data_IF_040201011121
#
_entry.id   IF_040201011121
#
_cell.length_a   1.000
_cell.length_b   1.000
_cell.length_c   1.000
_cell.angle_alpha   90.00
_cell.angle_beta   90.00
_cell.angle_gamma   90.00
#
_symmetry.space_group_name_H-M   'P 1'
#
loop_
_entity.id
_entity.type
_entity.pdbx_description
1 polymer ?
#
# COMPACT_ATOMS: atom_id res chain seq x y z
N UNK A 1 4.42 20.73 27.09
CA UNK A 1 5.70 20.22 26.85
C UNK A 1 5.13 19.39 25.03
N UNK A 2 5.73 19.89 24.43
CA UNK A 2 5.45 19.16 22.94
C UNK A 2 6.19 18.18 22.81
N UNK A 3 5.37 16.96 22.91
CA UNK A 3 6.57 15.60 22.19
C UNK A 3 7.10 15.77 21.26
N UNK A 4 8.52 16.33 20.96
CA UNK A 4 9.58 15.93 19.90
C UNK A 4 9.00 14.75 18.89
N UNK A 5 8.11 15.05 18.15
CA UNK A 5 7.98 13.91 16.99
C UNK A 5 9.42 13.00 16.26
N UNK A 6 9.39 11.58 16.61
CA UNK A 6 9.98 11.12 16.76
C UNK A 6 10.68 11.24 15.40
N UNK A 7 12.36 11.49 14.99
CA UNK A 7 12.79 11.82 14.06
C UNK A 7 12.86 10.17 14.07
N UNK A 8 12.60 9.81 12.72
CA UNK A 8 12.50 8.37 11.86
C UNK A 8 13.98 8.31 12.02
N UNK A 9 14.17 7.13 12.71
CA UNK A 9 15.68 5.98 13.40
C UNK A 9 16.47 6.00 12.02
N UNK A 10 16.07 5.45 10.69
CA UNK A 10 16.50 5.34 9.68
C UNK A 10 15.50 5.62 8.33
N UNK A 11 16.10 7.15 7.27
CA UNK A 11 15.71 7.54 6.56
C UNK A 11 15.47 6.93 5.34
N UNK A 12 14.73 6.51 4.67
CA UNK A 12 14.75 6.11 3.27
C UNK A 12 15.00 7.11 2.24
N UNK A 13 15.94 6.49 1.31
CA UNK A 13 16.28 5.68 0.67
C UNK A 13 16.84 4.45 1.05
N UNK A 14 16.50 2.95 1.22
CA UNK A 14 17.48 2.43 1.71
C UNK A 14 18.30 1.55 0.81
N UNK A 15 19.66 1.40 0.00
CA UNK A 15 19.94 1.58 -0.44
C UNK A 15 20.86 -0.35 -0.51
N UNK A 16 20.90 -1.02 -1.22
CA UNK A 16 21.93 -2.38 -1.43
C UNK A 16 23.38 -2.14 -1.96
N UNK A 17 24.54 -2.28 -1.58
CA UNK A 17 25.60 -2.17 -1.92
C UNK A 17 26.64 -3.25 -1.49
N UNK A 18 27.29 -3.46 -2.36
CA UNK A 18 28.77 -4.52 -2.26
C UNK A 18 29.54 -4.06 -2.75
N UNK A 19 30.59 -4.15 -1.41
CA UNK A 19 32.20 -3.86 -1.51
C UNK A 19 32.62 -5.35 -2.09
N UNK A 20 33.09 -5.50 -3.17
CA UNK A 20 33.87 -6.33 -3.63
C UNK A 20 33.27 -8.20 -3.86
N UNK A 21 33.90 -9.05 -2.99
CA UNK A 21 33.45 -10.27 -2.52
C UNK A 21 32.72 -10.36 -1.23
N UNK A 22 32.71 -9.07 -0.92
CA UNK A 22 32.33 -9.32 0.24
C UNK A 22 30.51 -9.55 0.79
N UNK A 23 30.14 -9.53 1.94
CA UNK A 23 28.34 -9.14 2.11
C UNK A 23 28.23 -8.42 1.51
N UNK A 24 26.49 -8.46 1.00
CA UNK A 24 25.86 -7.28 0.63
C UNK A 24 25.27 -6.56 1.97
N UNK A 25 25.44 -5.09 1.67
CA UNK A 25 25.15 -4.25 2.79
C UNK A 25 23.69 -3.20 2.73
N UNK A 26 22.42 -3.55 3.41
CA UNK A 26 21.70 -2.36 3.09
C UNK A 26 21.73 -1.46 4.07
N UNK A 27 21.86 0.15 3.12
CA UNK A 27 22.27 1.05 4.33
C UNK A 27 20.91 2.24 3.99
N UNK A 28 20.72 3.23 5.19
CA UNK A 28 19.86 3.93 5.08
C UNK A 28 20.65 5.15 4.02
N UNK A 29 19.68 6.24 3.99
CA UNK A 29 20.16 7.14 3.22
C UNK A 29 21.04 8.11 3.60
N UNK A 30 21.70 8.17 4.63
CA UNK A 30 22.99 8.54 5.19
C UNK A 30 24.00 7.50 5.43
N UNK A 31 23.70 6.47 5.05
CA UNK A 31 25.03 5.60 4.45
C UNK A 31 25.10 4.60 6.27
N UNK A 32 23.94 4.81 6.83
CA UNK A 32 24.12 3.54 8.14
C UNK A 32 23.85 2.32 7.47
N UNK A 33 25.14 1.30 7.94
CA UNK A 33 24.50 0.00 7.83
C UNK A 33 23.68 -0.41 8.50
N UNK A 34 22.36 -1.07 8.04
CA UNK A 34 21.02 -1.56 8.67
C UNK A 34 21.21 -3.13 8.58
N UNK A 35 21.51 -3.67 7.89
CA UNK A 35 21.82 -5.43 7.84
C UNK A 35 23.10 -5.66 6.69
N UNK A 36 23.60 -6.78 7.42
CA UNK A 36 24.28 -7.61 6.25
C UNK A 36 24.31 -8.89 5.96
N UNK A 37 23.54 -9.07 4.77
CA UNK A 37 23.68 -10.30 3.88
C UNK A 37 24.75 -11.38 3.74
N UNK A 38 25.31 -11.83 4.04
CA UNK A 38 26.05 -12.83 3.80
C UNK A 38 25.96 -13.61 2.95
N UNK A 39 26.75 -14.35 1.74
CA UNK A 39 26.86 -14.91 0.90
C UNK A 39 28.29 -16.07 0.58
N UNK A 40 27.92 -17.25 0.31
CA UNK A 40 29.49 -18.04 0.08
C UNK A 40 29.34 -18.77 -1.41
N UNK A 41 29.88 -18.12 -2.06
CA UNK A 41 29.46 -18.44 -3.13
C UNK A 41 30.91 -19.86 -3.32
N UNK A 42 31.76 -19.68 -2.69
CA UNK A 42 32.70 -20.63 -2.99
C UNK A 42 32.31 -22.29 -2.05
N UNK A 43 31.30 -22.12 -1.42
CA UNK A 43 31.28 -23.33 -0.38
C UNK A 43 29.86 -24.17 -0.89
N UNK A 44 29.01 -23.50 -2.35
CA UNK A 44 27.92 -24.27 -2.46
C UNK A 44 28.27 -25.47 -3.15
N UNK A 45 29.70 -26.05 -3.58
CA UNK A 45 30.02 -27.16 -4.63
C UNK A 45 29.96 -28.34 -3.06
N UNK A 46 30.37 -27.72 -1.97
CA UNK A 46 30.42 -28.64 -0.88
C UNK A 46 28.98 -29.15 -0.75
N UNK A 47 28.75 -30.15 -1.15
CA UNK A 47 27.40 -30.91 -0.18
C UNK A 47 26.98 -30.90 1.19
N UNK A 48 27.78 -30.47 2.18
CA UNK A 48 26.80 -29.90 3.81
C UNK A 48 27.01 -28.52 3.71
N UNK A 49 27.18 -27.52 2.80
CA UNK A 49 27.20 -25.84 2.85
C UNK A 49 25.52 -25.81 2.55
N UNK A 50 24.59 -26.33 3.08
CA UNK A 50 23.02 -25.56 2.44
C UNK A 50 22.72 -24.79 3.63
N UNK A 51 23.72 -24.75 4.68
CA UNK A 51 23.19 -23.58 5.62
C UNK A 51 23.92 -21.83 5.01
N UNK A 52 24.16 -21.58 3.63
CA UNK A 52 24.90 -20.63 3.06
C UNK A 52 23.99 -19.89 1.96
N UNK A 53 23.84 -18.82 2.06
CA UNK A 53 23.45 -17.96 1.10
C UNK A 53 24.13 -17.94 -0.56
N UNK A 54 23.65 -18.30 -1.72
CA UNK A 54 24.44 -17.69 -3.02
C UNK A 54 24.49 -15.86 -2.82
N UNK A 55 25.13 -15.56 -3.74
CA UNK A 55 24.84 -14.31 -3.75
C UNK A 55 23.81 -13.68 -4.48
N UNK A 56 23.46 -14.71 -5.64
CA UNK A 56 21.61 -13.97 -5.46
C UNK A 56 20.77 -14.12 -5.03
N UNK A 57 20.53 -15.32 -4.13
CA UNK A 57 19.62 -15.10 -3.03
C UNK A 57 19.77 -14.23 -1.88
N UNK A 58 21.32 -13.99 -1.47
CA UNK A 58 21.80 -12.70 -0.81
C UNK A 58 21.27 -11.76 -1.54
N UNK A 59 21.42 -11.40 -2.33
CA UNK A 59 20.86 -9.94 -3.01
C UNK A 59 19.68 -9.85 -3.17
N UNK A 60 18.95 -11.14 -3.33
CA UNK A 60 17.11 -10.57 -3.60
C UNK A 60 16.81 -10.33 -2.32
N UNK A 61 17.23 -11.22 -1.29
CA UNK A 61 16.99 -10.71 0.48
C UNK A 61 17.35 -9.40 0.92
N UNK A 62 18.40 -9.15 0.37
CA UNK A 62 18.93 -7.63 0.46
C UNK A 62 18.35 -6.53 -0.10
N UNK A 63 17.73 -7.13 -1.49
CA UNK A 63 16.66 -5.61 -2.24
C UNK A 63 15.43 -5.94 -1.35
N UNK A 64 14.76 -6.71 -0.59
CA UNK A 64 13.72 -7.11 -0.21
C UNK A 64 14.01 -5.94 1.09
N UNK A 65 14.80 -6.29 1.92
CA UNK A 65 14.98 -5.34 2.87
C UNK A 65 15.53 -3.87 2.63
N UNK A 66 15.95 -3.71 1.67
CA UNK A 66 16.00 -2.30 1.01
C UNK A 66 14.92 -1.70 0.87
N UNK A 67 13.59 -2.48 0.58
CA UNK A 67 12.43 -1.81 0.00
C UNK A 67 11.44 -1.72 1.56
N UNK A 68 11.98 -2.42 2.66
CA UNK A 68 10.82 -2.50 3.78
C UNK A 68 10.55 -0.53 4.24
N UNK A 69 11.50 0.32 3.95
CA UNK A 69 11.10 1.85 4.16
C UNK A 69 9.45 1.84 3.21
N UNK A 70 9.46 1.61 2.32
CA UNK A 70 8.41 1.36 1.57
C UNK A 70 7.07 0.70 1.78
N UNK A 71 7.55 -0.22 2.37
CA UNK A 71 6.33 -1.40 2.66
C UNK A 71 6.43 -1.15 4.31
N UNK A 72 6.65 -0.23 5.27
CA UNK A 72 6.75 0.14 6.33
C UNK A 72 6.17 1.57 6.51
N UNK A 73 5.88 2.58 5.89
CA UNK A 73 5.87 3.74 5.33
C UNK A 73 3.83 3.33 5.27
N UNK A 74 3.72 1.91 4.68
CA UNK A 74 2.10 1.33 4.86
C UNK A 74 1.98 1.19 6.61
N UNK A 75 1.28 2.17 7.06
CA UNK A 75 0.03 2.39 7.71
C UNK A 75 0.00 1.83 9.22
N UNK A 76 0.38 2.67 10.39
CA UNK A 76 0.88 2.59 11.57
C UNK A 76 -0.16 3.83 12.22
N UNK A 77 -0.72 4.76 11.27
CA UNK A 77 -2.01 6.22 11.52
C UNK A 77 -3.07 5.75 10.99
N UNK A 78 -3.80 4.56 10.85
CA UNK A 78 -5.07 4.71 10.50
C UNK A 78 -6.25 4.44 11.34
N UNK A 79 -6.73 5.53 11.43
CA UNK A 79 -7.45 5.86 12.63
C UNK A 79 -9.15 5.66 11.85
N UNK A 80 -10.23 4.19 12.69
CA UNK A 80 -10.97 5.04 12.62
C UNK A 80 -11.61 6.19 12.79
N UNK A 81 -13.46 6.22 12.14
CA UNK A 81 -13.98 7.69 12.15
C UNK A 81 -14.90 7.46 13.83
N UNK A 82 -14.03 7.71 14.83
CA UNK A 82 -14.79 7.25 16.24
C UNK A 82 -16.27 7.94 15.98
N UNK A 83 -17.33 7.57 16.88
CA UNK A 83 -18.93 8.36 17.19
C UNK A 83 -18.77 9.48 17.49
N UNK A 84 -18.52 10.58 16.76
CA UNK A 84 -18.86 12.05 17.78
C UNK A 84 -18.83 13.25 16.35
N UNK A 85 -19.46 14.20 16.66
CA UNK A 85 -19.64 15.64 15.51
C UNK A 85 -18.42 15.98 15.39
N UNK A 86 -18.44 15.44 14.09
CA UNK A 86 -17.31 15.89 12.82
C UNK A 86 -15.85 15.90 13.22
N UNK A 87 -14.69 15.43 12.48
CA UNK A 87 -13.66 15.53 11.95
C UNK A 87 -12.87 14.89 11.37
N UNK A 88 -12.92 15.58 9.62
CA UNK A 88 -11.73 16.06 9.17
C UNK A 88 -10.48 16.48 9.93
N UNK A 89 -9.62 15.55 9.70
CA UNK A 89 -8.45 16.20 10.04
C UNK A 89 -7.39 16.87 9.64
N UNK A 90 -6.61 18.26 9.68
CA UNK A 90 -5.70 18.06 8.15
C UNK A 90 -4.58 17.71 8.03
N UNK A 91 -4.58 16.62 8.96
CA UNK A 91 -3.06 15.51 8.90
C UNK A 91 -3.49 14.15 7.91
N UNK A 92 -5.18 14.39 7.65
CA UNK A 92 -5.79 13.21 6.79
C UNK A 92 -6.59 13.18 5.50
N UNK A 93 -6.13 13.49 4.59
CA UNK A 93 -6.85 14.94 3.57
C UNK A 93 -7.68 13.96 2.94
N UNK A 94 -7.91 12.52 2.28
CA UNK A 94 -9.20 12.19 1.34
C UNK A 94 -9.72 10.80 1.99
N UNK A 95 -10.86 10.57 1.95
CA UNK A 95 -11.61 9.48 1.96
C UNK A 95 -12.85 9.49 0.54
N UNK A 96 -13.19 8.38 0.23
CA UNK A 96 -13.52 7.73 -0.65
C UNK A 96 -15.11 6.80 -0.29
N UNK A 97 -16.24 6.56 -0.67
CA UNK A 97 -17.12 5.68 0.09
C UNK A 97 -17.22 4.73 -1.37
N UNK A 98 -17.66 3.58 -1.21
CA UNK A 98 -18.46 2.56 -2.20
C UNK A 98 -19.55 2.22 -1.32
N UNK A 99 -20.21 1.93 -2.55
CA UNK A 99 -21.79 1.49 -2.05
C UNK A 99 -21.48 -0.13 -1.69
N UNK A 100 -22.07 -0.71 -0.82
CA UNK A 100 -21.76 -1.89 -0.12
C UNK A 100 -22.26 -2.95 -1.56
N UNK A 101 -23.64 -3.14 -2.17
CA UNK A 101 -23.43 -3.91 -3.05
C UNK A 101 -22.62 -3.73 -4.23
N UNK A 102 -22.09 -2.78 -4.54
CA UNK A 102 -21.07 -2.69 -5.44
C UNK A 102 -19.59 -2.85 -5.30
N UNK A 103 -19.23 -2.99 -4.06
CA UNK A 103 -18.10 -3.19 -3.49
C UNK A 103 -17.84 -5.13 -2.63
N UNK A 104 -19.18 -5.42 -2.64
CA UNK A 104 -19.17 -7.03 -2.84
C UNK A 104 -19.41 -7.53 -3.35
N UNK A 105 -20.34 -7.16 -4.96
CA UNK A 105 -19.68 -7.42 -6.14
C UNK A 105 -18.54 -7.83 -7.26
N UNK A 106 -18.22 -6.20 -6.26
CA UNK A 106 -16.29 -6.12 -7.22
C UNK A 106 -15.26 -6.06 -6.50
N UNK A 107 -15.59 -6.78 -5.75
CA UNK A 107 -14.20 -6.69 -4.45
C UNK A 107 -13.18 -7.59 -4.87
N UNK A 108 -13.07 -8.51 -5.68
CA UNK A 108 -11.67 -9.39 -6.27
C UNK A 108 -11.39 -8.69 -7.31
N UNK A 109 -12.18 -7.80 -8.16
CA UNK A 109 -12.16 -6.58 -9.41
C UNK A 109 -10.98 -5.66 -8.73
N UNK A 110 -11.91 -5.16 -7.28
CA UNK A 110 -11.23 -3.54 -6.83
C UNK A 110 -9.84 -4.05 -6.20
N UNK A 111 -9.65 -4.96 -5.55
CA UNK A 111 -8.64 -5.54 -4.69
C UNK A 111 -7.52 -5.87 -5.84
N UNK A 112 -7.78 -6.38 -7.40
CA UNK A 112 -6.35 -6.86 -8.01
C UNK A 112 -6.14 -5.69 -8.13
N UNK A 113 -6.69 -4.51 -8.82
CA UNK A 113 -6.68 -2.85 -9.31
C UNK A 113 -6.02 -2.62 -8.51
N UNK A 114 -6.21 -2.50 -7.49
CA UNK A 114 -5.51 -1.34 -6.46
C UNK A 114 -4.12 -2.33 -5.68
N UNK A 115 -4.16 -3.54 -5.83
CA UNK A 115 -2.64 -4.30 -5.79
C UNK A 115 -1.87 -3.94 -6.93
N UNK A 116 -2.67 -3.97 -7.73
CA UNK A 116 -1.38 -3.59 -9.73
C UNK A 116 -0.83 -2.28 -9.52
N UNK A 117 -1.30 -1.02 -8.81
CA UNK A 117 -1.20 0.09 -9.06
C UNK A 117 -0.55 0.59 -7.25
N UNK A 118 -0.47 0.00 -6.83
CA UNK A 118 0.04 -0.10 -5.52
C UNK A 118 -1.27 0.99 -4.81
N UNK A 119 -1.98 1.09 -4.84
CA UNK A 119 -3.41 1.95 -4.26
C UNK A 119 -3.97 1.04 -3.02
N UNK A 120 -3.85 2.19 -1.67
CA UNK A 120 -4.19 1.69 -0.45
C UNK A 120 -5.66 1.26 -0.54
N UNK A 121 -6.56 -0.09 -0.25
CA UNK A 121 -7.64 -0.20 0.03
C UNK A 121 -8.12 -1.00 1.33
N UNK A 122 -7.42 0.00 2.14
CA UNK A 122 -8.04 -0.30 3.60
C UNK A 122 -9.36 0.42 4.15
N UNK A 123 -10.22 -0.56 4.27
CA UNK A 123 -11.53 0.00 5.11
C UNK A 123 -11.22 0.41 6.17
N UNK A 124 -12.03 1.88 6.60
CA UNK A 124 -11.93 2.50 7.71
C UNK A 124 -12.87 1.57 8.98
N UNK A 125 -13.40 1.10 8.30
CA UNK A 125 -14.98 -0.01 9.33
C UNK A 125 -15.94 1.23 9.39
N UNK A 126 -15.95 2.06 8.84
CA UNK A 126 -17.15 2.90 9.01
C UNK A 126 -18.44 2.58 7.59
N UNK A 127 -19.24 2.57 8.21
CA UNK A 127 -20.60 2.73 7.44
C UNK A 127 -21.54 3.65 7.22
N UNK A 128 -21.97 4.33 6.07
CA UNK A 128 -22.56 5.65 6.15
C UNK A 128 -24.31 4.60 5.50
N UNK A 129 -25.23 4.59 5.97
CA UNK A 129 -26.71 4.74 6.00
C UNK A 129 -27.30 5.66 5.26
N UNK A 130 -26.91 6.29 4.22
CA UNK A 130 -27.92 7.21 3.24
C UNK A 130 -27.86 6.86 2.04
N UNK A 131 -29.08 6.67 1.59
CA UNK A 131 -29.84 5.87 0.21
C UNK A 131 -28.91 4.58 -0.29
N UNK A 132 -28.57 3.83 0.60
CA UNK A 132 -28.10 2.45 0.27
C UNK A 132 -27.00 2.66 1.53
N UNK A 133 -26.28 1.80 1.64
CA UNK A 133 -25.34 1.16 2.64
C UNK A 133 -23.86 1.41 1.63
N UNK A 134 -22.93 2.57 2.51
CA UNK A 134 -21.47 2.82 2.04
C UNK A 134 -20.62 2.71 2.84
N UNK A 135 -19.51 2.08 2.37
CA UNK A 135 -18.02 1.80 3.13
C UNK A 135 -17.15 2.55 2.88
N UNK A 136 -16.70 3.15 4.07
CA UNK A 136 -15.63 4.37 3.86
C UNK A 136 -13.85 4.01 3.71
N UNK A 137 -13.40 4.64 2.69
CA UNK A 137 -12.14 4.25 2.37
C UNK A 137 -11.59 5.31 2.34
N UNK A 138 -10.26 5.18 3.32
CA UNK A 138 -9.09 5.77 3.14
C UNK A 138 -7.77 6.33 2.51
N UNK A 139 -7.13 7.36 2.14
CA UNK A 139 -6.15 7.33 1.32
C UNK A 139 -5.19 8.54 1.35
N UNK A 140 -4.02 8.24 1.94
CA UNK A 140 -2.48 8.65 2.22
C UNK A 140 -2.69 10.11 1.48
N UNK A 141 -2.85 9.73 -0.01
CA UNK A 141 -2.24 10.42 -1.51
C UNK A 141 -3.81 10.67 -2.01
N UNK A 142 -3.62 12.07 -2.18
CA UNK A 142 -4.81 12.97 -3.02
C UNK A 142 -4.70 11.79 -4.81
N UNK A 143 -3.97 11.76 -5.37
CA UNK A 143 -4.20 10.80 -6.56
C UNK A 143 -4.15 9.41 -6.27
N UNK A 144 -4.17 8.97 -5.32
CA UNK A 144 -4.86 7.44 -4.87
C UNK A 144 -6.41 7.70 -4.85
N UNK A 145 -6.55 8.31 -3.97
CA UNK A 145 -8.07 9.13 -4.22
C UNK A 145 -8.86 9.32 -4.86
N UNK A 146 -8.18 9.97 -5.93
CA UNK A 146 -8.90 10.58 -7.36
C UNK A 146 -8.89 9.07 -8.25
N UNK A 147 -8.10 8.56 -8.19
CA UNK A 147 -8.02 7.22 -9.23
C UNK A 147 -9.04 6.53 -8.74
N UNK A 148 -9.09 5.97 -7.40
CA UNK A 148 -10.01 5.14 -6.41
C UNK A 148 -11.08 5.78 -6.82
N UNK A 149 -11.76 6.83 -7.19
CA UNK A 149 -13.01 7.53 -7.39
C UNK A 149 -13.35 6.96 -9.02
N UNK A 150 -12.51 7.57 -9.13
CA UNK A 150 -12.63 7.48 -10.74
C UNK A 150 -13.24 6.51 -11.35
N UNK A 151 -12.40 4.98 -10.54
CA UNK A 151 -12.59 4.14 -11.37
C UNK A 151 -13.52 3.16 -11.15
N UNK A 152 -13.87 3.26 -9.44
CA UNK A 152 -14.75 2.29 -8.70
C UNK A 152 -16.14 3.39 -9.03
N UNK A 153 -16.40 3.88 -9.38
CA UNK A 153 -17.82 4.62 -8.54
C UNK A 153 -18.31 5.04 -7.69
N UNK A 154 -16.90 5.74 -6.83
CA UNK A 154 -16.76 5.96 -5.49
C UNK A 154 -17.29 7.05 -5.33
N UNK A 155 -17.72 7.94 -3.77
CA UNK A 155 -17.80 9.03 -3.66
C UNK A 155 -17.04 9.90 -2.86
N UNK A 156 -16.81 10.98 -3.31
CA UNK A 156 -15.88 12.01 -2.49
C UNK A 156 -16.52 11.92 -1.35
N UNK A 157 -15.77 12.12 0.00
CA UNK A 157 -16.32 12.92 0.97
C UNK A 157 -15.64 13.93 1.92
N UNK A 158 -16.51 14.77 2.29
CA UNK A 158 -15.83 16.29 2.55
C UNK A 158 -17.02 16.21 4.14
N UNK A 159 -16.23 16.04 5.25
CA UNK A 159 -17.43 15.28 6.29
C UNK A 159 -18.60 14.61 6.03
N UNK A 160 -19.60 14.44 6.31
CA UNK A 160 -20.72 14.10 5.76
C UNK A 160 -21.07 14.05 4.71
N UNK A 161 -21.09 14.72 3.68
CA UNK A 161 -21.39 15.15 2.09
C UNK A 161 -20.81 14.61 0.89
N UNK A 162 -21.56 14.17 -0.13
CA UNK A 162 -20.67 13.15 -1.20
C UNK A 162 -20.49 14.21 -1.88
N UNK A 163 -19.43 14.50 -2.30
CA UNK A 163 -18.81 15.52 -3.65
C UNK A 163 -18.84 14.50 -5.06
N UNK A 164 -19.09 15.37 -5.77
CA UNK A 164 -18.68 14.88 -6.82
C UNK A 164 -17.97 15.54 -7.46
N UNK A 165 -16.39 15.68 -7.64
CA UNK A 165 -15.35 16.40 -8.22
C UNK A 165 -15.34 16.25 -9.62
N UNK A 166 -15.10 17.31 -10.37
CA UNK A 166 -14.62 16.69 -11.95
C UNK A 166 -13.32 15.79 -12.19
N UNK A 167 -13.17 15.33 -13.08
CA UNK A 167 -12.02 14.54 -13.49
C UNK A 167 -10.93 15.34 -13.86
N UNK A 168 -10.07 15.35 -13.35
CA UNK A 168 -8.88 15.80 -13.74
C UNK A 168 -8.37 15.57 -15.56
N UNK A 169 -8.23 16.66 -16.18
CA UNK A 169 -7.61 16.42 -17.55
C UNK A 169 -6.02 15.92 -17.10
N UNK A 170 -6.21 14.68 -17.95
CA UNK A 170 -4.80 14.04 -17.72
C UNK A 170 -4.89 12.95 -17.09
N UNK A 171 -5.68 12.30 -15.95
CA UNK A 171 -5.18 11.69 -15.01
C UNK A 171 -5.40 10.36 -15.80
N UNK A 172 -4.11 9.64 -14.87
CA UNK A 172 -3.64 8.68 -15.51
C UNK A 172 -4.78 6.81 -15.00
N UNK A 173 -4.72 6.33 -16.38
CA UNK A 173 -5.60 5.27 -15.87
C UNK A 173 -4.59 4.27 -15.47
N UNK A 174 -5.49 3.53 -13.96
CA UNK A 174 -4.88 2.47 -13.65
C UNK A 174 -4.83 1.37 -14.93
N UNK A 175 -3.83 0.40 -13.63
CA UNK A 175 -3.37 -1.16 -14.97
C UNK A 175 -4.22 -1.97 -14.26
N UNK A 176 -5.29 -2.84 -15.40
CA UNK A 176 -5.90 -3.61 -15.11
C UNK A 176 -5.91 -4.59 -15.51
N UNK A 177 -6.28 -6.01 -14.25
CA UNK A 177 -6.09 -7.43 -14.96
C UNK A 177 -6.41 -7.43 -16.51
N UNK A 178 -5.79 -8.39 -16.92
CA UNK A 178 -6.10 -8.95 -18.63
C UNK A 178 -8.05 -9.23 -18.57
N UNK A 179 -7.59 -10.32 -17.78
CA UNK A 179 -8.80 -11.34 -17.25
C UNK A 179 -9.76 -10.59 -16.66
N UNK A 180 -10.26 -9.45 -16.82
CA UNK A 180 -11.91 -9.00 -15.67
C UNK A 180 -12.69 -10.07 -16.07
N UNK A 181 -12.98 -10.38 -16.82
CA UNK A 181 -14.36 -11.83 -16.87
C UNK A 181 -14.15 -13.00 -15.65
N UNK A 182 -12.63 -13.06 -15.52
CA UNK A 182 -12.30 -14.23 -13.76
C UNK A 182 -13.06 -13.62 -12.73
N UNK A 183 -12.96 -12.15 -12.38
CA UNK A 183 -13.90 -11.38 -11.61
C UNK A 183 -15.13 -11.11 -11.23
N UNK A 184 -16.05 -11.55 -12.23
CA UNK A 184 -17.38 -11.75 -12.86
C UNK A 184 -17.96 -12.63 -12.28
N UNK A 185 -18.30 -13.97 -11.77
CA UNK A 185 -18.54 -14.75 -11.53
C UNK A 185 -18.88 -15.29 -10.23
N UNK A 186 -19.31 -14.45 -9.03
CA UNK A 186 -20.28 -15.38 -8.13
C UNK A 186 -21.66 -15.62 -8.75
N UNK A 187 -21.52 -16.85 -8.64
CA UNK A 187 -23.03 -17.66 -9.04
C UNK A 187 -24.23 -17.10 -8.39
N UNK A 188 -25.33 -16.86 -9.07
CA UNK A 188 -26.37 -16.32 -8.34
C UNK A 188 -27.14 -17.82 -8.33
N UNK A 189 -27.52 -18.58 -7.11
CA UNK A 189 -28.87 -18.84 -6.77
C UNK A 189 -28.26 -20.51 -7.33
N UNK A 190 -28.41 -21.53 -6.09
CA UNK A 190 -28.95 -22.66 -5.75
C UNK A 190 -29.44 -22.98 -4.37
#
# INVERSE_FOLDING_TARGET
MESSGHKRRFPPPWQVHRDGAGPFVVSDAKGVPLAYVRCRDDLQDIGFAHNYLTSDEARRIANGIARLPECMMQRRDFHERGNGEYRWKKSRPYHVALEDSYARGHWGFIDAVCKMNSIPFDGTGERIERDGLWYVYEFAMQLDAIQFWDRFNGRWLRGEEFIYPDRPKGLPKLREPVDVNRFGRRAVGR
#
